data_IF_029273300436
#
_entry.id   IF_029273300436
#
_cell.length_a   1.000
_cell.length_b   1.000
_cell.length_c   1.000
_cell.angle_alpha   90.00
_cell.angle_beta   90.00
_cell.angle_gamma   90.00
#
_symmetry.space_group_name_H-M   'P 1'
#
loop_
_entity.id
_entity.type
_entity.pdbx_description
1 polymer ?
#
# COMPACT_ATOMS: atom_id res chain seq x y z
N UNK A 1 7.10 -5.16 -18.42
CA UNK A 1 6.37 -5.00 -16.77
C UNK A 1 6.44 -6.71 -15.92
N UNK A 2 6.81 -6.83 -14.88
CA UNK A 2 6.43 -7.24 -13.98
C UNK A 2 5.72 -7.46 -12.85
N UNK A 3 4.62 -8.19 -12.27
CA UNK A 3 3.97 -8.19 -11.41
C UNK A 3 4.46 -8.56 -10.11
N UNK A 4 5.29 -8.26 -9.36
CA UNK A 4 5.66 -9.16 -7.84
C UNK A 4 4.69 -9.30 -6.35
N UNK A 5 3.79 -7.67 -6.53
CA UNK A 5 3.04 -8.09 -5.39
C UNK A 5 1.60 -7.76 -6.15
N UNK A 6 0.07 -7.72 -5.77
CA UNK A 6 -0.79 -7.05 -5.64
C UNK A 6 -1.68 -7.04 -3.92
N UNK A 7 -1.50 -5.76 -4.32
CA UNK A 7 -2.11 -5.03 -2.46
C UNK A 7 -3.69 -4.51 -2.62
N UNK A 8 -4.48 -5.99 -1.31
CA UNK A 8 -5.58 -5.00 -1.16
C UNK A 8 -6.15 -4.59 -0.02
N UNK A 9 -5.93 -3.59 0.14
CA UNK A 9 -6.09 -2.41 1.19
C UNK A 9 -7.05 -2.00 1.59
N UNK A 10 -7.64 -2.09 2.81
CA UNK A 10 -8.64 -1.42 4.20
C UNK A 10 -9.32 -3.17 4.45
N UNK A 11 -8.85 -4.22 4.23
CA UNK A 11 -9.13 -5.30 5.50
C UNK A 11 -9.47 -4.68 6.83
N UNK A 12 -10.73 -5.45 7.34
CA UNK A 12 -10.93 -4.87 8.28
C UNK A 12 -12.16 -5.80 9.14
N UNK A 13 -12.77 -5.77 10.87
CA UNK A 13 -13.40 -6.79 11.29
C UNK A 13 -14.64 -7.35 10.55
N UNK A 14 -15.14 -6.93 9.36
CA UNK A 14 -15.69 -7.35 8.21
C UNK A 14 -15.69 -8.43 7.58
N UNK A 15 -14.10 -8.67 7.24
CA UNK A 15 -13.07 -9.26 6.56
C UNK A 15 -12.67 -10.87 7.25
N UNK A 16 -13.34 -12.00 6.85
CA UNK A 16 -13.14 -12.98 7.16
C UNK A 16 -11.27 -13.64 6.66
N UNK A 17 -10.48 -13.53 8.44
CA UNK A 17 -8.85 -13.80 8.01
C UNK A 17 -8.62 -15.17 7.60
N UNK A 18 -9.32 -16.02 7.96
CA UNK A 18 -9.33 -17.04 7.41
C UNK A 18 -9.52 -17.51 5.70
N UNK A 19 -10.77 -17.07 5.13
CA UNK A 19 -10.22 -16.51 3.51
C UNK A 19 -9.26 -16.25 2.89
N UNK A 20 -9.05 -14.39 3.96
CA UNK A 20 -7.79 -13.82 3.45
C UNK A 20 -6.77 -14.79 3.53
N UNK A 21 -6.43 -15.81 4.65
CA UNK A 21 -5.00 -16.73 4.73
C UNK A 21 -5.23 -17.68 3.35
N UNK A 22 -6.66 -18.21 3.23
CA UNK A 22 -6.52 -19.31 2.35
C UNK A 22 -5.76 -18.47 0.92
N UNK A 23 -6.66 -17.20 0.62
CA UNK A 23 -6.15 -16.54 -0.52
C UNK A 23 -4.83 -16.23 -1.12
N UNK A 24 -4.29 -15.97 0.40
CA UNK A 24 -2.57 -15.79 0.51
C UNK A 24 -1.84 -16.83 -0.09
N UNK A 25 -2.30 -18.03 0.87
CA UNK A 25 -1.48 -19.36 0.40
C UNK A 25 -1.37 -19.91 -1.20
N UNK A 26 -2.58 -19.87 -1.47
CA UNK A 26 -3.11 -20.38 -2.97
C UNK A 26 -2.62 -18.87 -4.34
N UNK A 27 -2.24 -17.85 -3.66
CA UNK A 27 -1.67 -16.87 -4.39
C UNK A 27 -0.67 -15.79 -3.96
N UNK A 28 0.83 -16.47 -3.25
CA UNK A 28 1.66 -15.74 -2.64
C UNK A 28 1.68 -14.60 -2.85
N UNK A 29 1.30 -13.87 -4.15
CA UNK A 29 2.03 -12.77 -4.53
C UNK A 29 0.87 -11.58 -3.64
N UNK A 30 -0.17 -11.63 -3.19
CA UNK A 30 -1.16 -10.88 -2.64
C UNK A 30 -0.32 -10.49 -1.20
N UNK A 31 -0.79 -9.42 -0.90
CA UNK A 31 -0.69 -8.55 0.29
C UNK A 31 -1.65 -7.78 0.62
N UNK A 32 -2.38 -7.63 1.93
CA UNK A 32 -3.19 -7.16 2.43
C UNK A 32 -2.45 -6.07 3.37
N UNK A 33 -3.21 -5.17 2.76
CA UNK A 33 -3.17 -3.56 3.36
C UNK A 33 -3.65 -3.48 4.35
N UNK A 34 -3.31 -3.16 5.89
CA UNK A 34 -4.34 -2.64 7.03
C UNK A 34 -4.35 -1.34 7.27
N UNK A 35 -5.34 -0.53 7.64
CA UNK A 35 -5.49 0.45 7.51
C UNK A 35 -5.00 0.71 9.32
N UNK A 36 -3.70 1.60 9.86
CA UNK A 36 -3.27 1.58 11.33
C UNK A 36 -4.14 2.35 12.34
N UNK A 37 -4.38 2.36 13.44
CA UNK A 37 -5.71 2.72 13.90
C UNK A 37 -4.61 4.19 14.06
N UNK A 38 -5.80 4.95 14.06
CA UNK A 38 -5.61 6.68 14.35
C UNK A 38 -6.11 6.73 15.75
N UNK A 39 -5.61 7.59 16.22
CA UNK A 39 -6.41 8.36 17.54
C UNK A 39 -8.07 8.97 16.67
N UNK A 40 -9.25 8.40 17.27
CA UNK A 40 -9.96 9.57 16.98
C UNK A 40 -10.82 8.46 15.87
N UNK A 41 -11.27 7.70 16.25
CA UNK A 41 -12.01 6.43 15.42
C UNK A 41 -12.33 6.44 14.02
N UNK A 42 -13.44 5.04 13.58
CA UNK A 42 -14.29 5.57 12.76
C UNK A 42 -14.00 4.48 11.90
N UNK A 43 -12.61 3.94 10.78
CA UNK A 43 -12.59 2.73 9.89
C UNK A 43 -11.93 1.49 10.54
N UNK A 44 -10.55 1.71 10.89
CA UNK A 44 -9.65 1.10 12.17
C UNK A 44 -10.20 -0.25 12.41
N UNK A 45 -9.60 -1.46 12.17
CA UNK A 45 -9.80 -2.61 12.51
C UNK A 45 -9.82 -3.00 14.26
N UNK A 46 -10.68 -3.89 15.32
CA UNK A 46 -10.10 -3.73 16.08
C UNK A 46 -8.74 -4.14 16.48
N UNK A 47 -8.35 -4.29 17.58
CA UNK A 47 -7.04 -4.60 17.67
C UNK A 47 -6.73 -6.22 17.98
N UNK A 48 -8.43 -6.43 18.64
CA UNK A 48 -8.34 -8.06 18.43
C UNK A 48 -8.24 -8.55 17.31
N UNK A 49 -8.38 -8.33 16.38
CA UNK A 49 -9.09 -8.88 14.70
C UNK A 49 -7.54 -8.19 14.27
N UNK A 50 -6.85 -7.25 14.33
CA UNK A 50 -5.32 -7.26 13.73
C UNK A 50 -4.60 -8.05 14.72
N UNK A 51 -4.07 -8.38 16.08
CA UNK A 51 -3.37 -9.12 16.58
C UNK A 51 -3.96 -11.29 16.23
N UNK A 52 -5.23 -11.18 15.86
CA UNK A 52 -5.49 -12.73 15.18
C UNK A 52 -5.07 -12.65 13.40
N UNK A 53 -5.23 -11.52 12.74
CA UNK A 53 -4.42 -11.63 11.35
C UNK A 53 -3.38 -11.47 11.73
N UNK A 54 -2.25 -11.27 12.22
CA UNK A 54 -0.73 -11.04 12.00
C UNK A 54 -0.60 -12.13 12.53
N UNK A 55 -0.88 -12.63 13.56
CA UNK A 55 -0.61 -14.36 14.07
C UNK A 55 -0.58 -15.21 12.59
N UNK A 56 -1.26 -15.20 11.60
CA UNK A 56 -1.14 -16.29 10.73
C UNK A 56 -0.06 -16.10 9.61
N UNK A 57 0.93 -15.20 9.96
CA UNK A 57 1.63 -15.08 8.81
C UNK A 57 2.03 -14.57 7.45
N UNK A 58 0.74 -14.14 7.01
CA UNK A 58 0.48 -14.03 5.41
C UNK A 58 0.92 -12.78 5.31
N UNK A 59 1.64 -11.50 3.77
CA UNK A 59 1.88 -11.06 4.15
C UNK A 59 1.18 -9.93 3.78
N UNK A 60 1.55 -8.54 4.93
CA UNK A 60 0.72 -7.48 5.41
C UNK A 60 1.68 -6.36 4.88
N UNK A 61 1.03 -5.35 5.05
CA UNK A 61 1.71 -4.11 5.07
C UNK A 61 0.88 -2.68 5.83
N UNK A 62 0.92 -1.90 6.43
CA UNK A 62 0.49 -1.09 7.41
C UNK A 62 0.46 0.22 6.37
N UNK A 63 -1.16 0.64 6.47
CA UNK A 63 -1.40 2.06 5.51
C UNK A 63 -1.32 3.01 6.64
N UNK A 64 -0.78 4.10 7.13
CA UNK A 64 -0.29 4.68 7.97
C UNK A 64 -0.99 6.24 7.36
N UNK A 65 -2.35 6.90 7.76
CA UNK A 65 -2.80 7.89 7.38
C UNK A 65 -2.84 8.95 8.66
N UNK A 66 -2.21 10.02 8.35
CA UNK A 66 -1.72 11.17 9.30
C UNK A 66 -0.60 10.67 10.51
N UNK A 67 0.79 10.36 9.72
CA UNK A 67 1.51 9.62 10.44
C UNK A 67 2.20 10.51 11.58
N UNK A 68 2.12 12.23 11.20
CA UNK A 68 2.59 13.14 11.68
C UNK A 68 1.84 13.38 13.10
N UNK A 69 0.71 13.42 13.09
CA UNK A 69 -0.26 14.16 13.72
C UNK A 69 -0.24 12.56 15.11
N UNK A 70 -0.11 11.31 14.57
CA UNK A 70 0.43 9.87 15.24
C UNK A 70 1.63 10.10 16.03
N UNK A 71 2.58 10.61 15.52
CA UNK A 71 4.05 10.61 16.13
C UNK A 71 3.78 11.92 17.02
N UNK A 72 3.22 12.87 17.21
CA UNK A 72 3.06 14.21 17.38
C UNK A 72 1.90 14.05 19.05
N UNK A 73 0.98 12.90 18.78
CA UNK A 73 0.47 12.66 19.86
C UNK A 73 0.69 11.33 21.03
N UNK A 74 1.55 10.46 20.33
CA UNK A 74 1.43 9.12 20.54
C UNK A 74 3.12 9.06 20.66
N UNK A 75 3.73 8.15 21.50
CA UNK A 75 5.57 7.96 21.97
C UNK A 75 5.45 6.52 20.88
N UNK A 76 6.70 6.69 20.37
CA UNK A 76 6.75 5.19 19.33
C UNK A 76 6.60 4.36 20.06
N UNK A 77 6.51 3.77 20.92
CA UNK A 77 6.41 2.54 22.13
C UNK A 77 4.94 2.27 22.17
N UNK A 78 4.32 3.34 22.11
CA UNK A 78 2.87 3.43 22.34
C UNK A 78 2.00 2.53 20.68
N UNK A 79 2.84 3.37 19.83
CA UNK A 79 2.70 2.79 18.28
C UNK A 79 2.76 1.37 17.90
N UNK A 80 3.93 1.31 18.32
CA UNK A 80 4.92 -0.51 18.24
C UNK A 80 3.52 -1.31 19.12
N UNK A 81 3.26 -0.91 20.27
CA UNK A 81 2.65 -1.88 21.19
C UNK A 81 1.04 -2.13 20.90
N UNK A 82 0.74 -1.54 20.17
CA UNK A 82 -0.87 -1.79 19.38
C UNK A 82 -1.23 -2.95 18.37
N UNK A 83 -0.58 -2.93 17.89
CA UNK A 83 -0.44 -3.56 16.41
C UNK A 83 -0.15 -4.69 16.14
N UNK A 84 0.81 -5.50 16.53
CA UNK A 84 2.12 -6.45 15.98
C UNK A 84 2.83 -5.90 14.89
N UNK A 85 3.15 -4.79 15.42
CA UNK A 85 4.49 -3.93 14.07
C UNK A 85 4.89 -4.79 13.36
N UNK A 86 5.50 -5.81 14.37
CA UNK A 86 6.39 -6.67 13.55
C UNK A 86 6.38 -7.48 12.02
N UNK A 87 4.69 -7.52 12.37
CA UNK A 87 4.27 -8.69 10.95
C UNK A 87 4.20 -7.94 10.35
N UNK A 88 4.02 -6.61 9.64
CA UNK A 88 4.29 -5.55 9.13
C UNK A 88 5.16 -5.38 8.04
N UNK A 89 5.71 -6.23 7.14
CA UNK A 89 6.87 -6.08 6.20
C UNK A 89 6.90 -4.16 5.28
N UNK A 90 5.94 -3.89 4.66
CA UNK A 90 5.64 -3.19 4.19
C UNK A 90 4.66 -1.71 4.99
N UNK A 91 5.23 -0.20 5.07
CA UNK A 91 4.49 0.70 5.52
C UNK A 91 4.38 1.67 4.82
N UNK A 92 3.05 1.71 4.48
CA UNK A 92 2.78 2.97 3.26
C UNK A 92 2.06 3.65 4.11
N UNK A 93 2.85 5.24 3.84
CA UNK A 93 2.42 6.75 4.21
C UNK A 93 1.93 7.31 3.34
N UNK A 94 0.41 7.41 3.79
CA UNK A 94 -0.46 8.41 3.38
C UNK A 94 -1.25 9.57 3.51
N UNK A 95 -0.77 10.88 2.46
CA UNK A 95 -0.85 12.09 2.71
C UNK A 95 -1.80 12.63 2.22
N UNK A 96 -2.57 11.97 1.56
CA UNK A 96 -4.25 12.55 1.31
C UNK A 96 -4.06 13.94 0.41
N UNK A 97 -3.17 13.73 -0.33
CA UNK A 97 -2.87 15.32 -1.21
C UNK A 97 -2.59 16.10 -0.32
N UNK A 98 -2.40 16.43 0.98
CA UNK A 98 -1.98 17.20 1.60
C UNK A 98 -0.12 17.47 1.58
N UNK A 99 0.37 18.57 1.45
CA UNK A 99 1.76 18.76 1.32
C UNK A 99 2.52 18.69 2.71
N UNK A 100 3.03 17.54 2.90
CA UNK A 100 3.46 16.70 4.16
C UNK A 100 4.90 17.19 5.01
N UNK A 101 6.09 16.78 4.41
CA UNK A 101 7.04 17.46 5.05
C UNK A 101 8.22 17.90 4.08
N UNK A 102 8.57 18.58 4.87
CA UNK A 102 9.69 19.22 4.59
C UNK A 102 11.11 18.10 4.47
N UNK A 103 11.98 18.77 4.48
CA UNK A 103 13.28 17.97 4.45
C UNK A 103 13.76 17.56 5.33
N UNK A 104 13.46 18.00 6.40
CA UNK A 104 13.73 18.42 8.13
C UNK A 104 12.80 17.10 8.74
N UNK A 105 11.71 17.59 8.42
CA UNK A 105 10.81 16.46 8.78
C UNK A 105 10.86 15.20 8.73
N UNK A 106 10.99 15.36 6.94
CA UNK A 106 11.30 13.82 6.40
C UNK A 106 12.71 12.79 6.95
N UNK A 107 13.23 13.70 7.48
CA UNK A 107 14.85 13.31 7.80
C UNK A 107 14.09 12.74 9.41
N UNK A 108 13.50 13.16 10.29
CA UNK A 108 12.88 12.95 11.82
C UNK A 108 12.16 12.11 11.76
N UNK A 109 11.40 11.82 10.66
CA UNK A 109 10.63 10.72 10.74
C UNK A 109 11.12 9.42 10.20
N UNK A 110 12.15 9.50 9.47
CA UNK A 110 12.74 8.52 9.22
C UNK A 110 13.63 7.54 9.94
N UNK A 111 14.33 7.95 10.64
CA UNK A 111 14.81 8.10 12.16
C UNK A 111 13.97 7.52 12.77
N UNK A 112 12.92 7.13 13.37
CA UNK A 112 12.13 6.94 14.39
C UNK A 112 12.44 5.25 14.39
N UNK A 113 12.63 4.60 14.71
CA UNK A 113 12.55 3.30 15.29
C UNK A 113 11.17 2.05 14.66
N UNK A 114 10.25 3.42 14.42
CA UNK A 114 8.95 2.79 14.11
C UNK A 114 9.30 1.54 12.35
N UNK A 115 10.27 2.49 11.48
CA UNK A 115 10.03 2.14 10.22
C UNK A 115 12.03 1.44 10.12
N UNK A 116 12.24 1.26 11.46
CA UNK A 116 13.23 0.19 11.39
C UNK A 116 13.00 -0.99 10.71
N UNK A 117 14.22 -1.46 9.74
CA UNK A 117 14.06 -2.61 8.74
C UNK A 117 13.23 -3.07 7.77
N UNK A 118 11.77 -1.73 8.11
CA UNK A 118 10.68 -1.65 6.46
C UNK A 118 10.55 -1.50 5.81
N UNK A 119 10.26 -2.01 4.81
CA UNK A 119 10.06 -1.23 3.33
C UNK A 119 9.27 0.07 3.70
N UNK A 120 9.41 1.38 3.37
CA UNK A 120 8.77 2.71 3.39
C UNK A 120 8.12 2.67 2.48
N UNK A 121 6.86 2.57 2.10
CA UNK A 121 6.30 3.39 0.74
C UNK A 121 5.48 4.52 1.06
N UNK A 122 6.13 5.80 -0.12
CA UNK A 122 6.18 6.97 0.02
C UNK A 122 5.02 7.52 -1.36
N UNK A 123 3.43 7.77 -0.87
CA UNK A 123 2.78 8.11 -2.07
C UNK A 123 3.21 9.43 -2.74
N UNK A 124 3.57 9.41 -4.37
CA UNK A 124 3.28 9.88 -5.46
C UNK A 124 2.32 10.60 -5.54
N UNK A 125 1.95 11.67 -5.92
CA UNK A 125 0.96 12.24 -7.16
C UNK A 125 1.38 13.81 -7.01
N UNK A 126 0.21 14.37 -8.01
CA UNK A 126 0.63 15.66 -8.14
C UNK A 126 1.01 17.21 -7.08
N UNK A 127 1.34 16.16 -5.98
CA UNK A 127 2.34 17.51 -4.96
C UNK A 127 3.33 17.42 -5.22
N UNK A 128 4.05 18.40 -5.15
CA UNK A 128 5.56 18.18 -5.24
C UNK A 128 6.03 17.77 -4.40
N UNK A 129 5.86 18.23 -2.90
CA UNK A 129 6.60 17.29 -1.76
C UNK A 129 6.64 16.10 -1.71
N UNK A 130 5.29 15.52 -2.16
CA UNK A 130 5.59 14.23 -1.65
C UNK A 130 6.54 13.12 -2.97
N UNK A 131 7.06 13.81 -3.90
CA UNK A 131 7.80 13.49 -4.55
C UNK A 131 9.11 13.23 -4.08
N UNK A 132 9.23 14.77 -3.21
CA UNK A 132 10.60 15.06 -3.29
C UNK A 132 10.63 14.23 -1.77
N UNK A 133 10.06 13.83 -1.17
CA UNK A 133 10.14 13.24 -0.15
C UNK A 133 10.44 11.85 -0.27
N UNK A 134 9.86 11.11 -0.94
CA UNK A 134 10.54 9.41 -1.91
C UNK A 134 12.38 9.79 -1.93
N UNK A 135 12.04 11.02 -2.82
CA UNK A 135 13.40 10.99 -3.62
C UNK A 135 14.33 11.59 -2.42
N UNK A 136 13.96 12.35 -1.28
CA UNK A 136 15.09 12.54 -0.21
C UNK A 136 15.68 10.87 0.34
N UNK A 137 14.70 10.38 0.49
CA UNK A 137 14.54 8.78 1.48
C UNK A 137 15.57 7.87 0.60
N UNK A 138 14.92 7.81 -0.79
CA UNK A 138 15.67 7.24 -1.57
C UNK A 138 17.49 7.72 -1.48
N UNK A 139 17.81 8.87 -1.47
CA UNK A 139 19.00 9.16 -1.26
C UNK A 139 19.75 9.34 0.15
N UNK A 140 18.79 8.93 1.25
CA UNK A 140 19.64 8.57 2.18
C UNK A 140 19.60 6.82 2.54
N UNK A 141 19.19 6.40 1.23
CA UNK A 141 19.54 4.81 1.55
C UNK A 141 18.83 4.00 2.37
N UNK A 142 17.36 4.88 2.78
CA UNK A 142 16.27 4.39 2.96
C UNK A 142 15.24 3.22 2.25
N UNK A 143 15.13 2.18 2.67
CA UNK A 143 14.43 0.76 1.97
C UNK A 143 13.25 1.44 1.31
N UNK A 144 12.91 1.92 0.23
CA UNK A 144 11.98 3.34 0.01
C UNK A 144 11.52 3.11 -0.93
N UNK A 145 9.68 2.62 -0.93
CA UNK A 145 9.46 2.66 -2.79
C UNK A 145 8.35 3.95 -3.02
N UNK A 146 7.94 4.34 -4.10
CA UNK A 146 6.72 5.35 -4.85
C UNK A 146 5.83 4.25 -4.76
N UNK A 147 4.63 4.54 -4.81
CA UNK A 147 3.56 4.42 -5.13
C UNK A 147 2.78 5.55 -5.59
N UNK A 148 2.25 5.60 -6.51
CA UNK A 148 1.65 6.81 -7.41
C UNK A 148 0.10 6.63 -7.39
N UNK A 149 -0.43 7.44 -6.74
CA UNK A 149 -1.57 7.43 -6.18
C UNK A 149 -2.19 8.94 -6.61
N UNK A 150 -3.09 9.21 -7.43
CA UNK A 150 -3.69 10.61 -7.45
C UNK A 150 -4.85 10.88 -7.13
N UNK A 151 -5.75 9.84 -6.53
CA UNK A 151 -7.34 9.55 -6.26
C UNK A 151 -6.95 10.27 -5.07
N UNK A 152 -6.38 10.31 -4.11
CA UNK A 152 -6.16 11.22 -2.58
C UNK A 152 -7.67 10.21 -2.20
N UNK A 153 -7.63 9.17 -2.39
CA UNK A 153 -8.43 8.21 -1.48
C UNK A 153 -10.37 8.05 -2.04
N UNK A 154 -9.94 8.78 -3.32
CA UNK A 154 -11.82 8.76 -4.00
C UNK A 154 -11.50 7.50 -5.19
N UNK A 155 -10.77 6.71 -5.20
CA UNK A 155 -10.69 5.47 -6.03
C UNK A 155 -11.02 6.27 -7.03
N UNK A 156 -10.60 7.45 -8.64
CA UNK A 156 -10.70 7.40 -9.19
C UNK A 156 -9.28 7.14 -10.33
N UNK A 157 -9.44 6.71 -11.44
CA UNK A 157 -8.38 6.18 -12.16
C UNK A 157 -8.25 7.68 -12.76
N UNK A 158 -6.56 7.76 -12.89
CA UNK A 158 -5.88 8.92 -13.51
C UNK A 158 -6.21 8.64 -14.86
N UNK A 159 -5.94 9.84 -15.67
CA UNK A 159 -5.88 9.97 -17.10
C UNK A 159 -5.20 9.53 -17.88
N UNK A 160 -3.84 9.73 -17.18
CA UNK A 160 -2.51 8.79 -17.86
C UNK A 160 -1.44 8.23 -16.63
N UNK A 161 -1.02 7.02 -17.14
CA UNK A 161 -0.15 6.27 -15.91
C UNK A 161 1.53 7.09 -16.28
N UNK A 162 2.02 7.01 -15.22
CA UNK A 162 2.97 8.13 -15.32
C UNK A 162 4.31 7.21 -15.95
N UNK A 163 4.98 7.39 -16.36
CA UNK A 163 6.49 6.53 -16.63
C UNK A 163 7.23 6.71 -15.62
N UNK A 164 7.34 5.46 -15.34
CA UNK A 164 8.26 4.78 -14.03
C UNK A 164 9.57 5.89 -14.55
N UNK A 165 10.09 5.62 -14.79
CA UNK A 165 11.44 6.16 -15.52
C UNK A 165 11.65 7.69 -14.72
N UNK A 166 10.72 8.77 -14.78
CA UNK A 166 10.64 9.85 -14.35
C UNK A 166 10.73 10.09 -12.62
N UNK A 167 11.24 8.61 -12.04
CA UNK A 167 11.05 8.32 -10.53
C UNK A 167 12.21 7.77 -10.51
N UNK A 168 12.50 8.12 -9.09
CA UNK A 168 13.69 7.58 -8.22
C UNK A 168 13.97 6.21 -8.65
N UNK A 169 14.89 5.56 -8.71
CA UNK A 169 15.23 4.09 -8.66
C UNK A 169 15.06 3.12 -7.87
N UNK A 170 14.28 2.09 -7.88
CA UNK A 170 13.74 1.46 -6.57
C UNK A 170 12.40 0.86 -7.03
N UNK A 171 11.78 0.26 -6.29
CA UNK A 171 10.33 -0.68 -6.50
C UNK A 171 9.53 0.95 -6.26
N UNK A 172 8.14 0.46 -7.17
CA UNK A 172 7.59 1.30 -7.70
C UNK A 172 6.19 0.46 -7.87
N UNK A 173 4.73 1.22 -7.29
CA UNK A 173 3.36 1.09 -7.49
C UNK A 173 2.52 1.49 -8.02
N UNK A 174 1.27 1.51 -8.77
CA UNK A 174 0.56 1.94 -9.05
C UNK A 174 -1.20 1.94 -8.29
N UNK A 175 -1.55 3.18 -7.85
CA UNK A 175 -2.61 2.55 -7.30
C UNK A 175 -3.89 4.13 -7.83
N UNK A 176 -4.77 3.86 -7.78
CA UNK A 176 -5.76 4.83 -8.07
C UNK A 176 -7.18 4.22 -8.76
N UNK A 177 -8.43 3.73 -7.95
CA UNK A 177 -9.15 3.38 -8.84
C UNK A 177 -9.24 2.23 -9.85
N UNK A 178 -8.28 1.18 -9.42
CA UNK A 178 -7.95 -0.25 -10.13
C UNK A 178 -9.14 -0.71 -9.34
N UNK A 179 -9.44 -1.93 -10.01
CA UNK A 179 -10.60 -2.85 -9.66
C UNK A 179 -11.13 -3.94 -10.95
N UNK A 180 -11.62 -4.59 -10.22
CA UNK A 180 -12.10 -6.19 -11.16
C UNK A 180 -12.87 -5.37 -12.45
N UNK A 181 -12.97 -4.27 -12.47
CA UNK A 181 -14.04 -3.82 -14.21
C UNK A 181 -13.52 -3.17 -14.78
N UNK A 182 -12.05 -2.88 -14.46
CA UNK A 182 -11.38 -2.06 -15.28
C UNK A 182 -9.53 -2.54 -15.66
N UNK A 183 -9.65 -4.00 -14.70
CA UNK A 183 -8.16 -4.13 -14.57
C UNK A 183 -7.86 -4.97 -16.39
N UNK A 184 -8.69 -5.37 -17.11
CA UNK A 184 -8.34 -5.47 -18.70
C UNK A 184 -8.14 -4.26 -19.51
N UNK A 185 -7.40 -3.11 -18.80
CA UNK A 185 -7.71 -1.96 -19.43
C UNK A 185 -6.31 -1.33 -18.69
N UNK A 186 -6.46 -1.14 -17.50
CA UNK A 186 -5.41 -0.50 -16.96
C UNK A 186 -3.69 -1.36 -16.91
N UNK A 187 -4.26 -2.26 -16.89
CA UNK A 187 -2.70 -3.79 -17.19
C UNK A 187 -2.18 -2.97 -17.82
N UNK A 188 -3.04 -3.03 -19.21
CA UNK A 188 -1.52 -3.10 -20.39
C UNK A 188 -1.04 -1.58 -20.75
N UNK A 189 -2.02 -0.25 -19.85
CA UNK A 189 -1.54 1.31 -20.32
C UNK A 189 -0.83 1.08 -18.75
N UNK A 190 -0.78 0.29 -17.70
CA UNK A 190 0.61 0.60 -16.71
C UNK A 190 1.94 -0.23 -16.78
N UNK A 191 2.15 -1.84 -17.66
CA UNK A 191 2.78 -2.15 -18.46
C UNK A 191 3.73 -0.79 -19.28
N UNK A 192 2.74 -0.41 -20.05
CA UNK A 192 3.77 0.83 -21.28
C UNK A 192 4.39 1.52 -20.05
N UNK A 193 3.30 2.17 -18.96
CA UNK A 193 3.98 3.27 -18.26
C UNK A 193 5.17 2.83 -17.53
N UNK A 194 5.66 1.65 -17.16
CA UNK A 194 6.17 0.72 -16.31
C UNK A 194 7.54 0.17 -16.96
N UNK A 195 7.43 -0.13 -18.35
CA UNK A 195 8.49 -0.48 -18.81
C UNK A 195 8.69 -1.81 -18.58
N UNK A 196 10.32 -2.52 -18.24
CA UNK A 196 10.57 -3.64 -17.78
C UNK A 196 11.04 -3.28 -16.27
N UNK A 197 10.15 -2.63 -15.30
CA UNK A 197 10.53 -2.63 -13.99
C UNK A 197 9.37 -3.74 -13.55
N UNK A 198 10.07 -4.13 -12.28
CA UNK A 198 9.07 -5.26 -11.26
C UNK A 198 8.03 -4.00 -10.38
N UNK A 199 6.87 -3.69 -10.45
CA UNK A 199 6.46 -2.88 -9.64
C UNK A 199 5.19 -3.83 -8.71
N UNK A 200 4.48 -3.23 -8.23
CA UNK A 200 3.41 -3.69 -7.30
C UNK A 200 1.96 -2.94 -7.67
N UNK A 201 0.92 -3.23 -7.69
CA UNK A 201 -0.60 -2.47 -7.98
C UNK A 201 -1.36 -2.32 -6.65
N UNK A 202 -2.45 -1.75 -6.45
CA UNK A 202 -2.87 -1.63 -4.96
C UNK A 202 -4.04 -0.99 -4.97
N UNK A 203 -5.23 -1.51 -4.11
CA UNK A 203 -6.60 -0.83 -4.81
C UNK A 203 -7.53 -1.38 -3.74
N UNK A 204 -8.21 -0.57 -3.37
CA UNK A 204 -9.22 -0.40 -2.30
C UNK A 204 -10.51 -0.09 -2.74
N UNK A 205 -11.00 1.27 -2.70
CA UNK A 205 -12.59 1.04 -2.84
C UNK A 205 -13.22 0.54 -3.71
N UNK A 206 -12.75 0.35 -5.17
CA UNK A 206 -13.58 -0.87 -5.77
C UNK A 206 -13.17 -2.17 -5.63
N UNK A 207 -12.66 -2.77 -4.69
CA UNK A 207 -12.89 -4.37 -4.23
C UNK A 207 -14.01 -4.13 -3.19
N UNK A 208 -14.88 -3.39 -2.75
CA UNK A 208 -15.62 -3.00 -1.75
C UNK A 208 -16.90 -3.16 -2.06
N UNK A 209 -17.74 -3.69 -1.42
CA UNK A 209 -18.95 -3.79 -1.30
C UNK A 209 -19.93 -3.45 0.08
N UNK A 210 -20.76 -2.48 -0.19
CA UNK A 210 -21.32 -1.66 1.46
C UNK A 210 -20.43 -1.59 2.09
N UNK A 211 -19.19 -0.74 1.88
CA UNK A 211 -17.98 -0.04 2.64
C UNK A 211 -17.32 -1.84 3.41
N UNK A 212 -17.65 -2.88 3.11
CA UNK A 212 -16.42 -4.08 3.67
C UNK A 212 -15.27 -4.70 2.38
N UNK A 213 -14.87 -5.17 2.76
CA UNK A 213 -13.76 -5.75 1.26
C UNK A 213 -14.74 -6.83 0.87
N UNK A 214 -15.13 -7.24 -0.68
CA UNK A 214 -15.44 -8.07 -1.06
C UNK A 214 -14.57 -9.15 -1.82
N UNK A 215 -14.33 -10.50 -1.48
CA UNK A 215 -13.53 -11.78 -1.87
C UNK A 215 -13.99 -12.09 -3.19
N UNK A 216 -15.17 -12.17 -3.77
CA UNK A 216 -15.84 -12.14 -5.19
C UNK A 216 -15.44 -10.72 -6.02
N UNK A 217 -15.22 -10.00 -5.47
CA UNK A 217 -14.35 -8.96 -6.39
C UNK A 217 -12.48 -9.34 -6.19
N UNK A 218 -12.01 -9.34 -5.21
CA UNK A 218 -10.73 -10.11 -5.38
C UNK A 218 -10.51 -10.80 -6.07
N UNK A 219 -11.25 -12.44 -6.03
CA UNK A 219 -11.21 -13.26 -6.86
C UNK A 219 -10.98 -12.96 -8.54
N UNK A 220 -11.85 -12.04 -8.97
CA UNK A 220 -11.77 -11.73 -9.97
C UNK A 220 -10.73 -10.89 -10.58
N UNK A 221 -10.11 -9.79 -9.39
CA UNK A 221 -9.06 -9.00 -10.00
C UNK A 221 -7.89 -10.16 -10.20
N UNK A 222 -7.48 -10.91 -9.07
CA UNK A 222 -6.70 -12.25 -9.00
C UNK A 222 -6.81 -13.08 -10.47
N UNK A 223 -8.11 -13.11 -10.99
CA UNK A 223 -8.43 -13.87 -12.45
C UNK A 223 -7.61 -13.11 -13.89
N UNK A 224 -7.83 -11.96 -13.43
CA UNK A 224 -7.46 -11.05 -14.48
C UNK A 224 -6.33 -10.41 -14.45
N UNK A 225 -5.30 -10.80 -13.09
CA UNK A 225 -3.62 -10.64 -13.26
C UNK A 225 -3.50 -11.63 -13.35
N UNK A 226 -3.57 -12.78 -13.28
CA UNK A 226 -2.96 -14.14 -13.66
C UNK A 226 -3.09 -14.51 -15.13
N UNK A 227 -3.71 -14.02 -15.13
CA UNK A 227 -4.43 -13.70 -17.48
C UNK A 227 -3.63 -12.61 -18.33
N UNK A 228 -2.76 -11.56 -17.60
CA UNK A 228 -2.68 -11.04 -17.78
C UNK A 228 -1.18 -10.96 -18.58
N UNK A 229 -0.56 -12.38 -18.10
CA UNK A 229 0.72 -12.61 -18.62
C UNK A 229 1.86 -11.30 -18.18
N UNK A 230 1.54 -10.61 -17.04
CA UNK A 230 2.62 -9.62 -16.36
C UNK A 230 2.39 -10.20 -15.02
N UNK A 231 2.36 -11.13 -14.61
CA UNK A 231 2.99 -11.76 -13.24
C UNK A 231 3.96 -12.14 -13.32
N UNK A 232 4.51 -11.77 -12.45
CA UNK A 232 5.71 -12.29 -11.85
C UNK A 232 6.34 -14.08 -11.74
N UNK A 233 6.93 -14.46 -12.33
CA UNK A 233 7.18 -16.16 -12.04
C UNK A 233 7.73 -15.74 -10.57
N UNK A 234 7.13 -16.99 -9.96
CA UNK A 234 7.73 -17.33 -8.13
C UNK A 234 8.72 -18.10 -8.32
N UNK A 235 9.77 -18.15 -8.53
CA UNK A 235 10.81 -19.80 -8.28
C UNK A 235 10.93 -20.18 -7.29
#
# INVERSE_FOLDING_TARGET
MNIHTVTFSGAGNGTDIQQMSELHHAHPYIEWGIQTPHYGGGLFPDVGWVKELTSTGIALSAHMCYVRDLLEEASTEEVLSIVGWDAFDRIQINTHGSPHYTRYETYSLLQSDLFKGKEIIFQVDDVPTNLSTFSIATEMGINASGLFDTSHGSGTLPNTWPNVENYPKGKFGYSGGLGPDNMSEALPAIAEAAGDRDIWIDMEGKIRTHGNIDLDKIRRVIDSVENSGFLKEIN
#
